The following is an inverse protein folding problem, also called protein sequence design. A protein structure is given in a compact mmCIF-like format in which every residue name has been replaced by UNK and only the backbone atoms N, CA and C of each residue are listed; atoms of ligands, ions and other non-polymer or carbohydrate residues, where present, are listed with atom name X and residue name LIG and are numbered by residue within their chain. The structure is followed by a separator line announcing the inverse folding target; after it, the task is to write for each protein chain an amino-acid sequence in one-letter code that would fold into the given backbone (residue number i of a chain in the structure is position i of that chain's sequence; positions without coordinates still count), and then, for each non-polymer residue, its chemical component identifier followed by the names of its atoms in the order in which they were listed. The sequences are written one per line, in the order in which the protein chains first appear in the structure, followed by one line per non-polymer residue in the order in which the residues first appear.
data_IF_485244180440
#
_entry.id   IF_485244180440
#
_cell.length_a   1.000
_cell.length_b   1.000
_cell.length_c   1.000
_cell.angle_alpha   90.00
_cell.angle_beta   90.00
_cell.angle_gamma   90.00
#
_symmetry.space_group_name_H-M   'P 1'
#
loop_
_entity.id
_entity.type
_entity.pdbx_description
1 polymer ?
#
# COMPACT_ATOMS: atom_id res chain seq x y z
N UNK A 1 50.00 50.73 15.90
CA UNK A 1 51.15 50.05 16.57
C UNK A 1 50.69 49.48 17.94
N UNK A 2 49.80 48.18 18.07
CA UNK A 2 50.45 47.28 19.27
C UNK A 2 49.53 46.34 18.76
N UNK A 3 50.11 45.35 18.57
CA UNK A 3 49.30 43.53 18.19
C UNK A 3 48.95 42.77 19.39
N UNK A 4 48.56 42.14 19.71
CA UNK A 4 48.02 41.42 20.59
C UNK A 4 47.23 40.28 20.15
N UNK A 5 48.16 38.89 20.09
CA UNK A 5 47.69 37.56 19.43
C UNK A 5 47.31 37.34 20.62
N UNK A 6 46.19 35.97 21.19
CA UNK A 6 46.72 34.49 21.90
C UNK A 6 45.28 33.75 21.71
N UNK A 7 45.57 32.49 21.34
CA UNK A 7 44.81 31.14 21.01
C UNK A 7 44.40 30.21 21.92
N UNK A 8 43.35 29.75 21.67
CA UNK A 8 42.73 28.49 22.66
C UNK A 8 41.39 27.69 21.62
N UNK A 9 41.54 26.55 21.72
CA UNK A 9 42.45 25.48 21.96
C UNK A 9 41.92 24.13 20.80
N UNK A 10 42.11 23.48 20.47
CA UNK A 10 42.08 22.19 19.72
C UNK A 10 42.31 20.79 20.40
N UNK A 11 41.28 19.89 20.45
CA UNK A 11 41.38 18.91 21.70
C UNK A 11 41.86 17.86 20.62
N UNK A 12 42.72 17.27 21.05
CA UNK A 12 43.37 15.71 21.61
C UNK A 12 42.86 14.69 20.49
N UNK A 13 43.74 14.24 19.66
CA UNK A 13 43.92 12.71 19.71
C UNK A 13 44.51 11.63 20.02
N UNK A 14 44.22 10.42 20.47
CA UNK A 14 44.99 9.28 20.53
C UNK A 14 45.95 8.86 22.00
N UNK A 15 45.06 7.73 22.73
CA UNK A 15 45.73 6.76 23.25
C UNK A 15 44.84 5.50 23.24
N UNK A 16 45.15 4.05 23.07
CA UNK A 16 46.52 3.12 23.49
C UNK A 16 46.22 1.82 22.45
N UNK A 17 47.60 1.42 22.04
CA UNK A 17 47.50 0.24 21.19
C UNK A 17 47.95 -0.82 22.71
N UNK A 18 47.41 -1.76 22.69
CA UNK A 18 48.67 -3.29 22.85
C UNK A 18 48.04 -4.30 23.00
N UNK A 19 48.22 -5.48 22.05
CA UNK A 19 48.66 -6.86 22.23
C UNK A 19 47.73 -7.91 22.79
N UNK A 20 47.31 -8.78 21.69
CA UNK A 20 47.33 -10.32 22.37
C UNK A 20 48.00 -11.16 21.03
N UNK A 21 49.16 -11.78 21.21
CA UNK A 21 49.27 -12.80 20.37
C UNK A 21 49.29 -13.93 21.16
N UNK A 22 48.67 -15.05 20.88
CA UNK A 22 48.97 -16.41 20.92
C UNK A 22 48.20 -17.78 20.62
N UNK A 23 49.00 -18.58 20.00
CA UNK A 23 48.38 -19.99 19.18
C UNK A 23 48.71 -20.88 19.74
N UNK A 24 48.01 -22.01 19.49
CA UNK A 24 48.09 -23.08 19.86
C UNK A 24 46.68 -24.18 19.87
N UNK A 25 46.36 -25.28 19.17
CA UNK A 25 45.73 -26.20 19.10
C UNK A 25 45.02 -26.92 20.41
N UNK A 26 43.83 -27.75 19.86
CA UNK A 26 43.26 -28.74 20.95
C UNK A 26 41.86 -28.92 20.08
N UNK A 27 42.07 -30.30 19.69
CA UNK A 27 40.88 -31.51 19.86
C UNK A 27 39.26 -31.48 19.41
N UNK A 28 39.35 -32.31 17.88
CA UNK A 28 38.36 -32.76 17.87
C UNK A 28 37.14 -33.24 18.76
N UNK A 29 35.83 -32.72 18.40
CA UNK A 29 34.85 -33.05 18.60
C UNK A 29 33.84 -33.20 17.63
N UNK A 30 33.63 -33.95 16.72
CA UNK A 30 32.97 -34.63 15.84
C UNK A 30 31.33 -34.90 16.47
N UNK A 31 30.72 -34.35 17.33
CA UNK A 31 29.02 -33.85 17.12
C UNK A 31 28.30 -34.47 15.44
N UNK A 32 27.62 -35.74 15.62
CA UNK A 32 27.01 -36.48 14.61
C UNK A 32 25.88 -36.02 14.46
N UNK A 33 25.11 -34.67 14.49
CA UNK A 33 23.92 -34.48 13.94
C UNK A 33 23.04 -35.84 13.17
N UNK A 34 22.44 -36.63 13.89
CA UNK A 34 21.57 -37.15 13.26
C UNK A 34 20.11 -36.15 13.02
N UNK A 35 20.28 -36.08 11.38
CA UNK A 35 19.10 -35.17 10.96
C UNK A 35 17.78 -36.30 11.17
N UNK A 36 16.92 -35.69 11.78
CA UNK A 36 15.37 -36.20 11.43
C UNK A 36 14.85 -35.82 10.51
N UNK A 37 14.02 -36.90 9.70
CA UNK A 37 13.79 -36.34 8.57
C UNK A 37 12.35 -35.67 8.50
N UNK A 38 12.61 -34.72 7.80
CA UNK A 38 11.46 -33.16 7.95
C UNK A 38 10.46 -34.04 7.25
N UNK A 39 9.14 -33.60 7.71
CA UNK A 39 8.26 -34.27 6.74
C UNK A 39 7.63 -33.06 5.76
N UNK A 40 7.79 -34.22 4.77
CA UNK A 40 7.32 -32.97 3.62
C UNK A 40 5.86 -32.57 3.39
N UNK A 41 5.64 -31.20 3.21
CA UNK A 41 4.15 -30.81 3.53
C UNK A 41 3.04 -31.47 2.20
N UNK A 42 2.20 -31.92 2.03
CA UNK A 42 1.38 -32.38 1.43
C UNK A 42 1.05 -31.45 0.09
N UNK A 43 1.64 -32.29 -1.18
CA UNK A 43 1.35 -31.80 -2.45
C UNK A 43 -0.29 -31.68 -2.66
N UNK A 44 -0.61 -30.53 -2.57
CA UNK A 44 -2.09 -30.07 -3.18
C UNK A 44 -2.18 -30.56 -4.46
N UNK A 45 -3.10 -31.13 -5.23
CA UNK A 45 -3.12 -31.76 -6.49
C UNK A 45 -4.16 -30.28 -6.58
N UNK A 46 -4.28 -30.35 -8.23
CA UNK A 46 -4.84 -29.19 -8.70
C UNK A 46 -6.44 -29.03 -8.44
N UNK A 47 -7.12 -28.37 -7.63
CA UNK A 47 -8.21 -27.75 -7.91
C UNK A 47 -8.55 -27.62 -9.26
N UNK A 48 -9.72 -28.57 -10.14
CA UNK A 48 -10.29 -28.39 -11.04
C UNK A 48 -11.95 -27.70 -10.65
N UNK A 49 -11.93 -26.69 -10.61
CA UNK A 49 -13.07 -25.78 -10.64
C UNK A 49 -14.11 -26.21 -11.92
N UNK A 50 -15.24 -27.32 -10.94
CA UNK A 50 -16.45 -27.18 -11.44
C UNK A 50 -17.51 -26.22 -11.47
N UNK A 51 -17.57 -25.31 -12.21
CA UNK A 51 -18.93 -24.61 -12.11
C UNK A 51 -20.11 -25.09 -12.27
N UNK A 52 -20.91 -25.39 -11.07
CA UNK A 52 -22.38 -25.64 -10.93
C UNK A 52 -23.58 -24.52 -11.18
N UNK A 53 -23.83 -24.23 -12.74
CA UNK A 53 -25.18 -23.47 -12.54
C UNK A 53 -26.22 -23.69 -12.23
N UNK A 54 -26.95 -23.44 -11.52
CA UNK A 54 -28.46 -24.34 -11.13
C UNK A 54 -29.36 -22.70 -12.00
N UNK A 55 -30.42 -22.72 -12.24
CA UNK A 55 -31.24 -21.97 -12.48
C UNK A 55 -32.27 -21.42 -11.38
N UNK A 56 -33.00 -20.73 -11.22
CA UNK A 56 -33.61 -20.14 -10.17
C UNK A 56 -33.53 -19.17 -9.03
N UNK A 57 -33.60 -17.67 -9.26
CA UNK A 57 -34.24 -17.07 -8.25
C UNK A 57 -34.22 -15.41 -8.88
N UNK A 58 -35.11 -15.98 -9.69
CA UNK A 58 -36.28 -14.30 -9.98
C UNK A 58 -37.37 -13.99 -8.95
N UNK A 59 -36.65 -13.06 -7.56
CA UNK A 59 -36.85 -11.98 -7.07
C UNK A 59 -36.98 -11.53 -6.14
N UNK A 60 -36.60 -9.99 -6.99
CA UNK A 60 -36.29 -9.07 -6.48
C UNK A 60 -36.42 -7.60 -7.41
N UNK A 61 -37.37 -7.39 -7.83
CA UNK A 61 -37.76 -6.39 -8.75
C UNK A 61 -39.05 -4.75 -8.09
N UNK A 62 -37.62 -4.21 -7.12
CA UNK A 62 -38.13 -3.61 -6.05
C UNK A 62 -37.01 -2.83 -5.34
N UNK A 63 -36.44 -1.79 -5.99
CA UNK A 63 -35.16 -0.79 -5.47
C UNK A 63 -34.84 -0.35 -6.56
N UNK A 64 -36.22 0.72 -7.47
CA UNK A 64 -36.01 1.50 -8.16
C UNK A 64 -36.00 2.94 -7.79
N UNK A 65 -35.68 3.56 -6.73
CA UNK A 65 -35.02 5.31 -6.85
C UNK A 65 -34.23 5.32 -5.98
N UNK A 66 -32.46 5.00 -6.35
CA UNK A 66 -31.67 5.03 -5.92
C UNK A 66 -31.04 6.03 -7.24
N UNK A 67 -30.93 7.19 -7.07
CA UNK A 67 -29.82 7.56 -8.59
C UNK A 67 -29.06 6.46 -9.10
N UNK A 68 -29.28 6.35 -10.40
CA UNK A 68 -27.90 5.55 -10.84
C UNK A 68 -26.67 5.44 -10.08
N UNK A 69 -26.40 4.86 -9.76
CA UNK A 69 -24.36 4.45 -8.96
C UNK A 69 -24.05 4.61 -10.56
N UNK A 70 -23.12 5.51 -10.65
CA UNK A 70 -22.36 4.71 -12.04
C UNK A 70 -21.25 3.71 -11.64
N UNK A 71 -21.94 2.43 -11.64
CA UNK A 71 -20.81 1.30 -11.25
C UNK A 71 -19.85 1.51 -12.16
N UNK A 72 -19.07 2.10 -12.72
CA UNK A 72 -17.63 1.92 -13.14
C UNK A 72 -16.45 1.00 -12.31
N UNK A 73 -17.41 0.78 -10.59
CA UNK A 73 -16.40 0.29 -9.59
C UNK A 73 -17.45 -0.45 -8.68
N UNK A 74 -17.48 -1.83 -9.36
CA UNK A 74 -19.39 -2.42 -9.01
C UNK A 74 -19.55 -3.11 -7.66
N UNK A 75 -18.01 -3.47 -7.33
CA UNK A 75 -17.52 -4.14 -6.07
C UNK A 75 -16.73 -4.04 -4.94
N UNK A 76 -16.48 -2.49 -5.20
CA UNK A 76 -15.44 -1.83 -4.56
C UNK A 76 -15.82 -1.67 -2.84
N UNK A 77 -14.55 -1.81 -1.69
CA UNK A 77 -14.78 -1.23 -0.88
C UNK A 77 -15.22 0.06 -0.29
N UNK A 78 -16.27 0.01 -0.14
CA UNK A 78 -16.69 1.55 0.88
C UNK A 78 -16.02 2.48 1.47
N UNK A 79 -15.76 3.76 1.60
CA UNK A 79 -14.73 4.61 1.81
C UNK A 79 -15.56 4.70 3.36
N UNK A 80 -16.19 4.10 4.30
CA UNK A 80 -16.68 3.80 5.31
C UNK A 80 -16.15 3.00 6.31
N UNK A 81 -15.22 1.91 5.59
CA UNK A 81 -14.49 0.87 6.40
C UNK A 81 -12.82 1.49 6.70
N UNK A 82 -12.67 0.85 7.67
CA UNK A 82 -11.03 0.50 7.95
C UNK A 82 -10.06 -0.06 7.31
N UNK A 83 -9.11 0.88 6.79
CA UNK A 83 -8.18 0.47 6.57
C UNK A 83 -7.45 -0.49 7.32
N UNK A 84 -6.39 -0.88 6.36
CA UNK A 84 -5.54 -2.50 7.54
C UNK A 84 -4.57 -1.76 7.93
N UNK A 85 -4.16 -2.05 9.64
CA UNK A 85 -3.45 -1.65 10.41
C UNK A 85 -1.70 -2.08 9.88
N UNK A 86 -1.61 -1.64 8.85
CA UNK A 86 -0.06 -2.01 7.91
C UNK A 86 0.53 -1.14 7.05
N UNK A 87 1.44 -0.62 6.66
CA UNK A 87 2.33 -0.09 5.77
C UNK A 87 1.57 -0.87 3.89
N UNK A 88 1.45 -0.18 3.21
CA UNK A 88 0.41 -0.29 2.07
C UNK A 88 0.86 0.44 0.96
N UNK A 89 1.25 -0.21 0.05
CA UNK A 89 1.85 0.68 -1.55
C UNK A 89 0.87 1.12 -1.98
N UNK A 90 1.06 2.37 -2.84
CA UNK A 90 -0.02 3.11 -3.32
C UNK A 90 -0.78 2.48 -4.32
N UNK A 91 -0.11 1.37 -5.10
CA UNK A 91 -1.14 0.55 -6.28
C UNK A 91 -2.15 -0.88 -5.21
N UNK A 92 -0.99 -1.71 -4.14
CA UNK A 92 -2.45 -2.13 -3.08
C UNK A 92 -3.29 -1.19 -2.73
N UNK A 93 -3.54 0.25 -2.59
CA UNK A 93 -4.30 1.22 -1.42
C UNK A 93 -5.53 1.26 -3.12
N UNK A 94 -5.11 1.75 -4.33
CA UNK A 94 -5.94 2.15 -5.58
C UNK A 94 -6.40 0.66 -6.41
N UNK A 95 -6.01 -0.48 -5.45
CA UNK A 95 -6.58 -2.09 -6.02
C UNK A 95 -7.83 -2.18 -5.50
N UNK A 96 -6.85 -2.37 -3.53
CA UNK A 96 -7.87 -2.99 -2.76
C UNK A 96 -8.93 -1.74 -1.96
N UNK A 97 -8.42 -0.59 -2.11
CA UNK A 97 -9.10 0.30 -1.04
C UNK A 97 -9.48 1.65 -2.34
N UNK A 98 -10.34 1.32 -3.54
CA UNK A 98 -10.29 2.24 -4.86
C UNK A 98 -11.09 3.89 -4.17
N UNK A 99 -11.86 3.44 -3.43
CA UNK A 99 -12.88 4.64 -2.70
C UNK A 99 -12.64 5.52 -1.85
N UNK A 100 -10.92 4.97 -0.60
CA UNK A 100 -10.52 5.74 0.04
C UNK A 100 -9.46 7.17 -0.34
N UNK A 101 -9.46 6.92 -1.63
CA UNK A 101 -9.32 8.39 -2.13
C UNK A 101 -9.99 9.28 -2.16
N UNK A 102 -11.18 9.38 -1.25
CA UNK A 102 -12.27 10.46 -0.66
C UNK A 102 -11.69 11.63 0.42
N UNK A 103 -10.43 9.98 1.53
CA UNK A 103 -10.34 10.47 2.51
C UNK A 103 -8.51 11.52 1.82
N UNK A 104 -8.61 12.57 2.33
CA UNK A 104 -7.85 13.58 1.68
C UNK A 104 -6.38 13.24 2.26
N UNK A 105 -6.30 12.36 3.12
CA UNK A 105 -5.02 11.81 3.70
C UNK A 105 -4.19 11.18 1.80
N UNK A 106 -5.44 10.05 1.80
CA UNK A 106 -4.59 9.06 0.96
C UNK A 106 -4.55 10.05 -0.38
N UNK A 107 -5.29 11.01 -0.73
CA UNK A 107 -5.43 11.51 -1.79
C UNK A 107 -4.00 12.07 -1.96
N UNK A 108 -3.58 12.77 -0.49
CA UNK A 108 -2.39 13.86 -0.62
C UNK A 108 -0.99 13.06 -1.02
N UNK A 109 -1.08 11.61 -0.30
CA UNK A 109 0.06 10.66 -0.68
C UNK A 109 0.51 10.82 -2.01
N UNK A 110 -0.90 10.26 -2.66
CA UNK A 110 -0.61 9.82 -4.00
C UNK A 110 -0.31 11.04 -5.00
N UNK A 111 -0.92 12.69 -4.51
CA UNK A 111 -0.09 13.60 -5.30
C UNK A 111 0.80 14.07 -5.01
N UNK A 112 1.53 13.82 -3.86
CA UNK A 112 2.77 14.16 -3.25
C UNK A 112 4.34 13.13 -4.24
N UNK A 113 3.06 12.07 -4.58
CA UNK A 113 3.86 11.18 -5.08
C UNK A 113 4.09 11.07 -6.77
N UNK A 114 3.64 12.15 -7.61
CA UNK A 114 2.78 12.72 -8.63
C UNK A 114 1.86 12.25 -9.26
N UNK A 115 1.15 11.30 -8.38
CA UNK A 115 0.36 10.56 -9.25
C UNK A 115 -0.85 12.08 -9.79
N UNK A 116 -1.35 11.52 -10.89
CA UNK A 116 -2.39 12.27 -11.13
C UNK A 116 -3.90 11.96 -11.46
N UNK A 117 -4.90 12.75 -11.62
CA UNK A 117 -6.59 12.21 -10.91
C UNK A 117 -6.43 10.72 -12.15
N UNK A 118 -5.81 11.33 -13.60
CA UNK A 118 -5.88 10.20 -14.57
C UNK A 118 -5.36 9.03 -14.85
N UNK A 119 -4.20 8.91 -13.47
CA UNK A 119 -3.03 7.73 -13.36
C UNK A 119 -3.85 7.18 -12.50
N UNK A 120 -4.58 7.37 -11.54
CA UNK A 120 -5.46 6.98 -10.27
C UNK A 120 -7.06 6.53 -10.94
N UNK A 121 -7.10 7.17 -11.43
CA UNK A 121 -8.56 6.18 -11.89
C UNK A 121 -8.23 5.25 -13.24
N UNK A 122 -7.19 5.24 -14.11
CA UNK A 122 -6.82 4.26 -14.96
C UNK A 122 -6.48 2.91 -13.85
N UNK A 123 -5.37 3.28 -12.63
CA UNK A 123 -5.08 2.09 -11.93
C UNK A 123 -6.62 1.26 -10.78
N UNK A 124 -7.56 2.11 -10.57
CA UNK A 124 -8.06 1.72 -9.99
C UNK A 124 -9.44 0.87 -10.75
N UNK A 125 -9.40 1.33 -12.52
CA UNK A 125 -10.02 0.73 -13.55
C UNK A 125 -9.82 -0.30 -14.25
N UNK A 126 -8.54 -0.14 -14.20
CA UNK A 126 -7.46 -1.53 -14.22
C UNK A 126 -7.86 -2.61 -13.51
N UNK A 127 -7.42 -2.61 -12.25
CA UNK A 127 -7.34 -3.37 -11.19
C UNK A 127 -8.66 -4.43 -11.07
N UNK A 128 -10.42 -3.54 -11.53
CA UNK A 128 -11.82 -3.97 -12.29
C UNK A 128 -11.63 -4.45 -13.39
N UNK A 129 -10.86 -4.16 -14.23
CA UNK A 129 -10.95 -5.22 -15.84
C UNK A 129 -12.19 -4.10 -16.04
N UNK A 130 -12.35 -2.74 -15.81
CA UNK A 130 -13.16 -2.02 -16.22
C UNK A 130 -13.00 -0.87 -16.51
N UNK A 131 -11.26 -0.73 -17.37
CA UNK A 131 -10.66 0.40 -18.07
C UNK A 131 -11.27 0.55 -19.19
N UNK A 132 -12.00 1.49 -19.96
CA UNK A 132 -12.22 2.21 -21.22
C UNK A 132 -11.94 3.59 -20.63
N UNK A 133 -12.09 4.38 -22.24
CA UNK A 133 -12.00 5.42 -22.21
C UNK A 133 -13.03 6.31 -21.51
N UNK A 134 -14.44 5.76 -21.51
CA UNK A 134 -15.70 6.90 -20.98
C UNK A 134 -15.33 6.74 -19.27
N UNK A 135 -14.90 5.48 -18.98
CA UNK A 135 -15.12 5.40 -17.26
C UNK A 135 -13.87 5.80 -16.83
N UNK A 136 -12.64 5.97 -17.42
CA UNK A 136 -11.42 6.47 -17.40
C UNK A 136 -12.05 8.19 -16.70
N UNK A 137 -12.58 8.88 -17.91
CA UNK A 137 -12.85 10.29 -17.99
C UNK A 137 -13.93 10.48 -17.24
N UNK A 138 -14.77 9.91 -16.82
CA UNK A 138 -15.52 9.98 -15.82
C UNK A 138 -14.84 9.88 -14.31
N UNK A 139 -14.25 8.37 -14.13
CA UNK A 139 -13.76 8.65 -12.79
C UNK A 139 -12.40 9.95 -12.67
N UNK A 140 -12.09 9.94 -13.45
CA UNK A 140 -10.89 11.35 -13.72
C UNK A 140 -11.49 12.81 -12.97
N UNK A 141 -12.89 12.90 -13.35
CA UNK A 141 -13.47 13.95 -13.22
C UNK A 141 -14.16 14.08 -11.51
N UNK A 142 -14.72 12.74 -11.53
CA UNK A 142 -14.92 12.52 -9.69
C UNK A 142 -13.24 12.64 -8.81
N UNK A 143 -12.34 12.18 -9.15
CA UNK A 143 -11.56 12.05 -8.87
C UNK A 143 -10.87 14.28 -8.24
N UNK A 144 -10.99 14.42 -9.22
CA UNK A 144 -10.45 16.14 -9.56
C UNK A 144 -11.48 16.76 -8.17
N UNK A 145 -12.63 16.53 -8.51
CA UNK A 145 -13.67 17.02 -7.77
C UNK A 145 -13.16 16.74 -5.98
N UNK A 146 -13.01 15.04 -6.20
CA UNK A 146 -12.87 14.78 -4.41
C UNK A 146 -10.98 15.34 -4.09
N UNK A 147 -9.79 15.29 -4.83
CA UNK A 147 -8.85 16.54 -4.93
C UNK A 147 -9.28 17.91 -4.30
N UNK A 148 -10.08 18.46 -4.99
CA UNK A 148 -10.39 19.71 -4.40
C UNK A 148 -11.14 20.03 -3.24
N UNK A 149 -12.14 18.95 -3.41
CA UNK A 149 -13.36 19.43 -2.13
C UNK A 149 -12.28 18.85 -0.77
N UNK A 150 -11.81 18.06 -0.86
CA UNK A 150 -10.90 17.24 0.25
C UNK A 150 -9.75 18.75 0.73
N UNK A 151 -9.37 18.89 -0.07
CA UNK A 151 -8.04 19.79 0.20
C UNK A 151 -8.48 21.06 0.83
N UNK A 152 -9.53 21.90 0.63
CA UNK A 152 -10.11 22.62 1.20
C UNK A 152 -10.53 22.57 2.58
N UNK A 153 -11.20 21.39 2.48
CA UNK A 153 -11.41 20.59 4.05
C UNK A 153 -10.56 20.12 5.36
N UNK A 154 -9.41 19.57 4.91
CA UNK A 154 -8.15 19.01 5.15
C UNK A 154 -7.28 20.24 5.56
N UNK A 155 -7.38 21.34 4.83
CA UNK A 155 -6.56 22.27 5.16
C UNK A 155 -7.56 23.78 6.14
N UNK A 156 -8.93 23.58 6.03
CA UNK A 156 -9.47 24.61 5.93
C UNK A 156 -9.48 26.12 5.43
N UNK A 157 -9.26 25.78 4.17
CA UNK A 157 -8.57 27.30 3.31
C UNK A 157 -9.71 26.77 2.22
N UNK A 158 -10.78 27.50 1.68
CA UNK A 158 -11.92 27.81 0.45
C UNK A 158 -11.17 27.85 -0.90
N UNK A 159 -9.82 28.68 -0.77
CA UNK A 159 -9.08 29.13 -1.85
C UNK A 159 -8.25 27.88 -2.15
N UNK A 160 -8.45 26.98 -1.77
CA UNK A 160 -6.98 25.71 -1.80
C UNK A 160 -7.35 25.57 -3.09
N UNK A 161 -6.09 25.27 -3.72
CA UNK A 161 -5.84 24.65 -5.12
C UNK A 161 -4.97 23.64 -5.24
N UNK A 162 -4.63 22.53 -5.66
CA UNK A 162 -3.28 21.83 -5.69
C UNK A 162 -2.21 22.07 -6.38
N UNK A 163 -2.54 23.94 -7.38
CA UNK A 163 -1.17 24.34 -8.13
C UNK A 163 -0.57 25.12 -6.72
N UNK A 164 -1.91 25.98 -6.44
CA UNK A 164 -1.10 26.94 -4.92
C UNK A 164 -0.57 26.07 -3.79
N UNK A 165 -1.28 24.86 -3.76
CA UNK A 165 -0.25 24.16 -2.60
C UNK A 165 1.09 23.64 -2.69
N UNK A 166 0.97 23.14 -4.27
CA UNK A 166 2.56 22.64 -4.60
C UNK A 166 3.25 24.35 -4.80
N UNK A 167 2.82 25.09 -5.22
CA UNK A 167 3.78 26.16 -5.28
C UNK A 167 4.13 27.01 -3.65
N UNK A 168 3.62 26.79 -2.78
CA UNK A 168 3.24 27.07 -1.54
C UNK A 168 5.12 27.09 -0.33
N UNK A 169 5.43 26.00 -1.21
CA UNK A 169 6.31 24.86 -0.49
C UNK A 169 6.10 24.47 0.87
N UNK A 170 4.53 23.99 1.08
CA UNK A 170 4.15 23.49 2.20
C UNK A 170 4.78 22.07 2.59
N UNK A 171 5.26 21.73 3.59
CA UNK A 171 6.10 20.46 4.25
C UNK A 171 5.04 19.11 3.05
N UNK A 172 3.80 19.79 3.34
CA UNK A 172 3.16 18.04 2.45
C UNK A 172 3.26 18.00 1.18
N UNK A 173 3.38 19.26 0.45
CA UNK A 173 3.45 19.38 -0.99
C UNK A 173 4.85 18.75 -1.46
N UNK A 174 5.57 18.45 -0.56
CA UNK A 174 7.03 18.22 -0.94
C UNK A 174 7.24 16.90 -1.66
N UNK A 175 7.17 16.46 -2.79
CA UNK A 175 7.83 14.80 -3.02
C UNK A 175 8.56 14.32 -2.04
N UNK A 176 8.36 13.00 -1.76
CA UNK A 176 9.24 11.96 -1.15
C UNK A 176 10.80 11.91 -2.44
N UNK A 177 11.59 12.28 -1.30
CA UNK A 177 13.23 12.58 -2.32
C UNK A 177 13.69 11.14 -2.33
N UNK A 178 14.41 10.62 -3.53
CA UNK A 178 14.89 10.09 -4.39
C UNK A 178 16.22 9.44 -3.57
N UNK A 179 16.87 10.44 -2.96
CA UNK A 179 17.87 10.73 -2.46
C UNK A 179 17.90 9.27 -1.26
N UNK A 180 18.89 8.33 -2.01
CA UNK A 180 19.11 7.16 -1.20
C UNK A 180 19.82 7.68 -0.13
N UNK A 181 19.32 7.97 0.93
CA UNK A 181 19.87 7.80 2.44
C UNK A 181 19.91 6.40 2.98
N UNK A 182 20.97 5.69 2.98
CA UNK A 182 20.62 4.57 3.34
C UNK A 182 20.41 4.47 4.85
N UNK A 183 19.19 4.24 5.20
CA UNK A 183 18.71 4.18 6.41
C UNK A 183 18.80 2.81 7.25
N UNK A 184 19.31 2.68 8.32
CA UNK A 184 19.35 1.46 9.25
C UNK A 184 17.87 1.30 9.14
N UNK A 185 16.98 1.76 9.56
CA UNK A 185 15.17 1.25 9.65
C UNK A 185 14.91 1.26 8.31
N UNK A 186 13.91 0.31 7.69
CA UNK A 186 13.38 0.55 6.65
C UNK A 186 12.23 1.77 6.69
N UNK A 187 12.10 1.87 5.13
CA UNK A 187 10.71 3.02 4.73
C UNK A 187 9.94 3.29 5.28
N UNK A 188 9.47 1.72 5.44
CA UNK A 188 7.65 1.31 5.62
C UNK A 188 7.09 1.95 6.52
N UNK A 189 7.20 2.93 7.40
CA UNK A 189 6.67 4.09 8.06
C UNK A 189 5.72 5.09 7.14
N UNK A 190 6.42 5.01 6.14
CA UNK A 190 6.29 6.55 4.76
C UNK A 190 5.06 5.88 4.32
N UNK A 191 4.74 4.29 4.46
CA UNK A 191 3.32 3.88 3.30
C UNK A 191 2.68 3.27 4.78
N UNK A 192 2.81 3.46 5.76
CA UNK A 192 1.81 3.45 7.06
C UNK A 192 0.10 3.76 6.67
N UNK A 193 -1.09 3.33 6.81
CA UNK A 193 -2.28 3.41 6.62
C UNK A 193 -2.49 3.30 7.78
N UNK A 194 -2.23 2.38 8.75
CA UNK A 194 -2.61 2.85 10.13
C UNK A 194 -3.18 4.20 10.80
N UNK A 195 -4.14 4.38 11.41
CA UNK A 195 -4.60 5.70 12.03
C UNK A 195 -5.60 6.70 10.86
N UNK A 196 -5.14 6.20 9.61
CA UNK A 196 -5.84 7.18 8.50
C UNK A 196 -7.72 7.64 8.92
N UNK A 197 -7.77 8.16 8.86
CA UNK A 197 -9.33 8.69 8.82
C UNK A 197 -10.16 9.73 7.68
N UNK A 198 -11.09 9.34 7.81
CA UNK A 198 -11.71 10.58 6.64
C UNK A 198 -11.66 11.70 7.13
N UNK A 199 -11.87 12.67 5.86
CA UNK A 199 -12.27 14.27 6.15
C UNK A 199 -13.08 14.91 7.12
N UNK A 200 -14.18 14.07 6.88
CA UNK A 200 -15.66 14.20 8.04
C UNK A 200 -15.21 13.59 9.21
N UNK A 201 -14.76 14.11 10.51
CA UNK A 201 -14.45 13.40 11.87
C UNK A 201 -15.49 12.90 12.26
N UNK A 202 -16.85 13.40 11.54
CA UNK A 202 -18.12 12.61 12.17
C UNK A 202 -18.67 11.77 11.43
N UNK A 203 -17.98 10.92 10.52
CA UNK A 203 -18.11 9.87 9.70
C UNK A 203 -17.76 8.93 10.01
N UNK A 204 -18.62 8.40 10.26
CA UNK A 204 -18.67 6.79 11.31
C UNK A 204 -17.94 5.69 10.42
N UNK A 205 -16.68 5.54 10.72
CA UNK A 205 -16.03 4.08 10.06
C UNK A 205 -16.60 2.54 10.78
N UNK A 206 -17.00 2.10 9.71
CA UNK A 206 -17.40 0.88 10.33
C UNK A 206 -16.21 -0.06 10.50
N UNK A 207 -17.00 -1.49 11.07
CA UNK A 207 -16.40 -2.53 11.08
C UNK A 207 -15.34 -2.86 10.14
N UNK A 208 -14.07 -3.57 10.37
CA UNK A 208 -13.46 -4.22 8.74
C UNK A 208 -14.20 -4.95 8.39
N UNK A 209 -13.90 -5.10 6.63
CA UNK A 209 -14.89 -5.83 5.92
C UNK A 209 -13.74 -6.94 6.07
N UNK A 210 -14.34 -8.07 5.45
CA UNK A 210 -14.21 -9.43 4.92
C UNK A 210 -12.91 -9.27 4.31
N UNK A 211 -12.09 -10.50 3.51
CA UNK A 211 -11.23 -10.81 2.99
C UNK A 211 -11.99 -10.91 1.68
N UNK A 212 -13.24 -11.68 1.57
CA UNK A 212 -13.64 -11.67 0.65
C UNK A 212 -14.47 -10.74 0.04
N UNK A 213 -14.39 -9.56 0.77
CA UNK A 213 -15.56 -8.37 0.16
C UNK A 213 -14.65 -6.96 0.08
N UNK A 214 -12.85 -7.46 -0.46
CA UNK A 214 -11.73 -6.88 -0.41
C UNK A 214 -11.23 -6.60 -1.73
N UNK A 215 -11.41 -7.99 -2.24
CA UNK A 215 -10.60 -8.68 -3.30
C UNK A 215 -12.41 -9.06 -4.42
N UNK A 216 -13.52 -8.27 -4.17
CA UNK A 216 -14.51 -9.33 -4.58
C UNK A 216 -14.30 -8.11 -5.70
N UNK A 217 -14.25 -8.47 -6.93
CA UNK A 217 -14.03 -8.20 -8.45
C UNK A 217 -12.47 -7.58 -8.80
N UNK A 218 -11.92 -7.61 -8.23
CA UNK A 218 -10.28 -7.68 -8.46
C UNK A 218 -9.92 -9.10 -9.77
N UNK A 219 -9.40 -8.18 -10.37
CA UNK A 219 -9.33 -9.01 -11.72
C UNK A 219 -7.85 -8.34 -12.05
N UNK A 220 -7.28 -7.40 -11.89
CA UNK A 220 -5.47 -7.35 -12.24
C UNK A 220 -4.91 -7.11 -10.95
N UNK A 221 -4.49 -8.36 -10.54
CA UNK A 221 -3.78 -7.70 -9.11
C UNK A 221 -2.75 -6.94 -8.88
N UNK A 222 -1.78 -6.43 -7.83
CA UNK A 222 -0.83 -5.89 -7.91
C UNK A 222 0.45 -7.10 -7.93
N UNK A 223 1.71 -6.81 -8.74
CA UNK A 223 2.54 -8.12 -9.09
C UNK A 223 3.96 -7.75 -8.44
N UNK A 224 5.09 -8.15 -8.51
CA UNK A 224 6.33 -7.85 -8.05
C UNK A 224 6.73 -6.76 -7.12
N UNK A 225 6.99 -5.38 -7.23
CA UNK A 225 7.42 -4.46 -6.36
C UNK A 225 5.84 -3.57 -5.98
N UNK A 226 5.17 -3.72 -6.70
CA UNK A 226 3.51 -3.33 -5.99
C UNK A 226 2.78 -4.24 -5.60
N UNK A 227 3.33 -5.55 -5.33
CA UNK A 227 2.94 -6.61 -4.42
C UNK A 227 3.23 -6.56 -2.62
N UNK A 228 3.10 -5.66 -2.14
CA UNK A 228 3.39 -5.69 -0.61
C UNK A 228 2.71 -7.17 -0.04
N UNK A 229 2.96 -7.44 1.02
CA UNK A 229 2.77 -8.28 2.39
C UNK A 229 1.29 -8.26 2.14
N UNK A 230 0.30 -6.80 1.90
CA UNK A 230 -1.31 -6.97 1.95
C UNK A 230 -1.32 -7.90 0.60
N UNK A 231 -1.31 -7.83 -0.34
CA UNK A 231 -1.37 -8.41 -1.95
C UNK A 231 -0.83 -10.02 -1.65
N UNK A 232 0.47 -10.28 -0.91
CA UNK A 232 0.32 -11.50 -0.40
C UNK A 232 -0.53 -12.33 0.56
N UNK A 233 -0.87 -11.54 1.29
CA UNK A 233 -1.70 -12.33 2.41
C UNK A 233 -3.07 -12.12 1.76
N UNK A 234 -3.54 -11.34 1.23
CA UNK A 234 -4.91 -11.58 0.48
C UNK A 234 -4.78 -13.07 -0.87
N UNK A 235 -3.65 -13.02 -1.30
CA UNK A 235 -3.43 -14.13 -2.44
C UNK A 235 -3.52 -15.34 -1.59
N UNK A 236 -2.23 -15.41 -0.48
CA UNK A 236 -2.91 -16.75 0.48
C UNK A 236 -4.34 -17.05 0.87
N UNK A 237 -4.58 -15.96 1.38
CA UNK A 237 -6.49 -16.34 1.95
C UNK A 237 -7.21 -17.06 1.01
N UNK A 238 -7.00 -16.10 -0.73
CA UNK A 238 -7.76 -16.82 -1.36
C UNK A 238 -7.22 -18.16 -1.84
N UNK A 239 -6.17 -18.70 -1.51
CA UNK A 239 -5.72 -19.95 -1.99
C UNK A 239 -6.52 -20.87 -0.57
N UNK A 240 -7.15 -20.20 0.66
CA UNK A 240 -7.61 -21.58 1.60
C UNK A 240 -9.00 -21.42 0.65
N UNK A 241 -9.51 -20.88 0.08
CA UNK A 241 -11.11 -21.11 -0.49
C UNK A 241 -11.99 -19.93 0.25
N UNK A 242 -13.31 -20.09 -0.14
CA UNK A 242 -14.14 -19.02 -0.37
C UNK A 242 -15.10 -19.01 1.41
N UNK A 243 -14.81 -20.20 1.95
CA UNK A 243 -15.54 -20.21 3.57
C UNK A 243 -14.04 -19.47 4.41
N UNK A 244 -12.93 -19.22 4.01
CA UNK A 244 -11.84 -18.91 4.82
C UNK A 244 -11.69 -17.20 4.55
N UNK A 245 -11.95 -16.88 3.23
CA UNK A 245 -12.33 -15.50 3.16
C UNK A 245 -13.69 -14.83 3.66
N UNK A 246 -14.33 -15.76 4.25
CA UNK A 246 -16.20 -14.73 4.36
C UNK A 246 -15.87 -14.92 6.15
N UNK A 247 -14.89 -15.92 6.95
CA UNK A 247 -14.53 -16.04 8.48
C UNK A 247 -13.56 -14.94 8.38
N UNK A 248 -12.99 -14.86 7.49
CA UNK A 248 -11.41 -13.66 8.31
C UNK A 248 -11.79 -12.35 7.80
N UNK A 249 -11.04 -11.07 8.26
CA UNK A 249 -11.35 -9.76 7.85
C UNK A 249 -10.02 -9.07 7.99
N UNK A 250 -10.39 -7.29 7.80
CA UNK A 250 -8.61 -7.03 7.42
C UNK A 250 -7.98 -7.17 9.26
N UNK A 251 -8.53 -7.15 9.89
CA UNK A 251 -7.98 -7.53 11.04
C UNK A 251 -6.67 -8.96 11.55
N UNK A 252 -7.24 -9.90 10.15
CA UNK A 252 -6.39 -11.09 10.71
C UNK A 252 -5.18 -11.07 9.74
N UNK A 253 -5.09 -9.67 8.77
CA UNK A 253 -3.55 -9.39 7.95
C UNK A 253 -2.77 -9.63 8.56
N UNK A 254 -2.27 -8.36 9.40
CA UNK A 254 -1.40 -9.08 10.25
C UNK A 254 -0.60 -10.52 10.81
N UNK A 255 -1.51 -10.84 11.19
CA UNK A 255 -1.07 -12.14 11.80
C UNK A 255 -0.99 -13.20 10.54
N UNK A 256 -1.74 -12.93 9.43
CA UNK A 256 -1.46 -14.11 8.30
C UNK A 256 0.27 -13.41 7.78
N UNK A 257 0.45 -12.17 7.39
CA UNK A 257 1.39 -11.60 7.30
C UNK A 257 2.57 -12.26 8.11
N UNK A 258 2.55 -12.53 9.54
CA UNK A 258 3.62 -12.59 10.20
C UNK A 258 3.78 -14.26 10.47
N UNK A 259 2.41 -15.15 9.89
CA UNK A 259 2.74 -16.47 10.07
C UNK A 259 3.13 -16.74 8.60
N UNK A 260 2.99 -16.23 7.67
CA UNK A 260 3.31 -16.82 6.67
C UNK A 260 4.81 -15.97 6.25
N UNK A 261 4.97 -15.08 6.87
CA UNK A 261 6.23 -14.48 6.87
C UNK A 261 6.48 -13.33 5.21
N UNK A 262 5.44 -13.14 5.00
CA UNK A 262 5.20 -11.66 3.63
C UNK A 262 6.61 -10.70 3.97
N UNK A 263 7.02 -10.66 3.24
CA UNK A 263 7.81 -9.29 3.33
C UNK A 263 7.68 -8.34 2.65
N UNK A 264 7.98 -7.11 2.97
CA UNK A 264 8.24 -5.64 1.87
C UNK A 264 8.88 -5.74 1.14
N UNK A 265 8.38 -5.63 -0.29
CA UNK A 265 9.04 -5.64 -1.30
C UNK A 265 10.40 -4.36 -1.45
N UNK A 266 11.82 -4.44 -1.85
CA UNK A 266 12.59 -3.65 -1.89
C UNK A 266 12.65 -2.09 -2.33
N UNK A 267 11.56 -1.45 -2.78
CA UNK A 267 11.92 -0.22 -3.03
C UNK A 267 10.78 0.08 -1.83
N UNK A 268 10.05 -0.73 -1.42
CA UNK A 268 9.14 0.00 0.21
C UNK A 268 10.50 0.29 1.58
N UNK A 269 11.52 -1.13 1.32
CA UNK A 269 12.19 -1.32 2.47
C UNK A 269 13.32 -0.23 2.33
N UNK A 270 13.79 0.04 0.83
CA UNK A 270 15.24 0.71 1.06
C UNK A 270 14.99 1.95 0.34
N UNK A 271 13.45 2.14 -0.01
CA UNK A 271 13.72 3.43 -0.60
C UNK A 271 12.25 4.77 0.00
N UNK A 272 12.62 6.01 -0.43
CA UNK A 272 10.69 6.87 0.07
C UNK A 272 10.44 7.08 -1.37
N UNK A 273 10.72 6.91 -2.29
CA UNK A 273 9.63 6.67 -3.69
C UNK A 273 9.28 5.01 -4.27
N UNK A 274 8.75 4.42 -3.20
CA UNK A 274 7.83 3.43 -3.44
C UNK A 274 6.77 3.97 -4.60
N UNK A 275 5.94 4.45 -3.99
CA UNK A 275 4.35 4.92 -4.70
C UNK A 275 5.10 5.46 -5.95
N UNK A 276 6.31 6.67 -5.80
CA UNK A 276 6.75 7.17 -7.46
C UNK A 276 7.32 6.04 -8.20
N UNK A 277 7.47 5.48 -8.48
CA UNK A 277 8.18 4.12 -8.57
C UNK A 277 7.37 3.07 -9.07
N UNK A 278 6.39 2.96 -8.56
CA UNK A 278 4.85 2.58 -8.54
C UNK A 278 4.09 3.04 -9.71
N UNK A 279 4.20 4.66 -9.36
CA UNK A 279 3.31 4.88 -10.85
C UNK A 279 4.22 4.81 -12.06
N UNK A 280 5.41 4.82 -12.10
CA UNK A 280 6.49 4.75 -13.17
C UNK A 280 5.75 3.33 -13.46
N UNK A 281 5.73 2.35 -12.95
CA UNK A 281 5.31 1.06 -13.67
C UNK A 281 3.99 0.96 -14.00
N UNK A 282 2.74 1.69 -13.51
CA UNK A 282 1.52 1.56 -14.00
C UNK A 282 1.76 2.13 -15.17
N UNK A 283 2.29 3.48 -16.12
CA UNK A 283 2.53 4.35 -16.80
C UNK A 283 3.35 3.38 -18.12
N UNK A 284 3.83 2.12 -17.71
CA UNK A 284 4.84 1.22 -18.81
C UNK A 284 3.67 0.30 -18.93
N UNK A 285 2.89 -0.57 -17.54
CA UNK A 285 2.07 -1.45 -17.76
C UNK A 285 0.84 -1.57 -18.19
N UNK A 286 0.10 -0.47 -18.06
CA UNK A 286 -0.63 0.13 -18.25
C UNK A 286 -1.28 1.15 -18.98
N UNK A 287 -1.63 0.99 -20.57
CA UNK A 287 -1.64 1.83 -21.50
C UNK A 287 -2.81 2.73 -20.83
N UNK A 288 -3.12 4.28 -21.98
CA UNK A 288 -3.81 4.83 -22.00
C UNK A 288 -5.21 4.34 -22.94
N UNK A 289 -6.01 4.19 -22.41
CA UNK A 289 -7.65 4.19 -23.79
C UNK A 289 -7.46 4.83 -24.39
N UNK A 290 -7.23 4.42 -25.65
CA UNK A 290 -7.77 5.43 -27.16
C UNK A 290 -9.16 6.26 -27.14
#
# INVERSE_FOLDING_TARGET
MTTDNEPIRSASAQQLAHASVAARNGSRLTKNFHTLPVPLPPRHTACDLVLFVGPESQLCLEYLSAKPTPTYLPTEVSADVQLPQIPMGARELLTFFPNHTQWFVCMKRLIRNYFSSEEIARAQLHARGSLTRENRDRREQALRHQVSTGGKTHYADDNWTTTHWKASSHPDSRPFDETYAASAAPHTHLYDVTGWTPNDLNRKVASPPTLGDVIKGVVNWPTGEDAGPFTQALLWARCQGQTYLANHTLNDIPTIIATEGFTYPNDAINSRVWDARARRRLNRTVPKPA
#
